data_IF_293044447817
#
_entry.id   IF_293044447817
#
_cell.length_a   1.000
_cell.length_b   1.000
_cell.length_c   1.000
_cell.angle_alpha   90.00
_cell.angle_beta   90.00
_cell.angle_gamma   90.00
#
_symmetry.space_group_name_H-M   'P 1'
#
loop_
_entity.id
_entity.type
_entity.pdbx_description
1 polymer ?
#
# COMPACT_ATOMS: atom_id res chain seq x y z
N UNK A 1 -7.99 29.67 50.71
CA UNK A 1 -8.97 28.64 50.90
C UNK A 1 -8.17 27.54 50.50
N UNK A 2 -7.91 26.52 51.29
CA UNK A 2 -7.04 25.45 50.93
C UNK A 2 -7.53 24.07 50.19
N UNK A 3 -7.16 22.76 49.94
CA UNK A 3 -7.38 21.78 50.13
C UNK A 3 -8.42 21.19 48.81
N UNK A 4 -6.91 20.50 47.62
CA UNK A 4 -7.20 18.73 47.42
C UNK A 4 -8.50 17.97 46.53
N UNK A 5 -8.14 17.37 45.26
CA UNK A 5 -7.89 16.29 45.37
C UNK A 5 -9.49 15.36 44.64
N UNK A 6 -9.65 14.96 43.44
CA UNK A 6 -9.78 14.17 42.80
C UNK A 6 -9.03 13.00 41.97
N UNK A 7 -8.01 12.56 42.35
CA UNK A 7 -7.56 11.51 41.46
C UNK A 7 -8.24 9.94 41.89
N UNK A 8 -8.13 9.23 40.68
CA UNK A 8 -8.43 7.84 41.12
C UNK A 8 -10.02 7.19 40.80
N UNK A 9 -10.40 6.41 39.58
CA UNK A 9 -10.47 5.60 39.23
C UNK A 9 -9.20 4.70 38.28
N UNK A 10 -9.12 3.54 39.41
CA UNK A 10 -8.01 2.61 38.60
C UNK A 10 -8.56 1.66 37.73
N UNK A 11 -7.49 1.09 36.99
CA UNK A 11 -7.76 -0.54 36.63
C UNK A 11 -8.56 -1.35 36.17
N UNK A 12 -8.66 -1.51 34.66
CA UNK A 12 -8.99 -2.92 34.75
C UNK A 12 -8.14 -3.57 33.64
N UNK A 13 -7.19 -4.37 33.69
CA UNK A 13 -5.77 -5.12 33.08
C UNK A 13 -7.00 -6.41 32.92
N UNK A 14 -6.43 -6.85 31.70
CA UNK A 14 -6.75 -8.17 30.91
C UNK A 14 -7.80 -8.61 30.71
N UNK A 15 -8.21 -8.78 28.88
CA UNK A 15 -8.40 -9.93 28.41
C UNK A 15 -9.49 -10.33 27.39
N UNK A 16 -9.16 -10.26 26.32
CA UNK A 16 -9.40 -10.82 25.16
C UNK A 16 -8.26 -11.50 24.36
N UNK A 17 -8.14 -12.51 25.42
CA UNK A 17 -6.90 -13.30 24.32
C UNK A 17 -8.22 -14.46 23.67
N UNK A 18 -8.33 -15.01 22.44
CA UNK A 18 -8.61 -16.45 21.51
C UNK A 18 -9.84 -16.60 21.34
N UNK A 19 -10.67 -16.14 20.40
CA UNK A 19 -11.58 -16.83 19.46
C UNK A 19 -11.00 -17.62 18.53
N UNK A 20 -10.32 -18.61 18.20
CA UNK A 20 -9.90 -19.45 17.77
C UNK A 20 -11.16 -20.07 16.64
N UNK A 21 -11.33 -19.92 15.17
CA UNK A 21 -11.04 -21.18 14.83
C UNK A 21 -11.73 -20.81 13.56
N UNK A 22 -10.66 -21.59 12.73
CA UNK A 22 -10.69 -22.61 10.91
C UNK A 22 -11.79 -22.13 10.05
N UNK A 23 -11.21 -21.28 8.79
CA UNK A 23 -12.05 -21.47 8.01
C UNK A 23 -10.93 -22.31 6.67
N UNK A 24 -11.41 -23.42 6.43
CA UNK A 24 -10.62 -24.46 5.90
C UNK A 24 -10.77 -23.90 4.28
N UNK A 25 -9.69 -23.96 3.88
CA UNK A 25 -9.54 -24.01 2.43
C UNK A 25 -10.80 -24.79 1.46
N UNK A 26 -10.92 -23.54 0.80
CA UNK A 26 -11.83 -23.44 -0.35
C UNK A 26 -11.01 -24.20 -2.02
N UNK A 27 -10.32 -25.18 -2.17
CA UNK A 27 -10.02 -25.50 -3.44
C UNK A 27 -11.02 -26.87 -3.78
N UNK A 28 -11.61 -26.34 -4.92
CA UNK A 28 -12.57 -27.02 -5.92
C UNK A 28 -11.67 -27.72 -6.84
N UNK A 29 -11.04 -28.70 -6.46
CA UNK A 29 -10.23 -29.97 -7.35
C UNK A 29 -12.00 -30.69 -8.24
N UNK A 30 -12.23 -30.40 -9.20
CA UNK A 30 -13.12 -30.91 -10.29
C UNK A 30 -12.80 -30.95 -11.68
N UNK A 31 -11.90 -31.43 -11.86
CA UNK A 31 -11.62 -32.88 -13.44
C UNK A 31 -11.53 -32.15 -14.57
N UNK A 32 -10.14 -31.94 -14.95
CA UNK A 32 -9.97 -31.74 -16.49
C UNK A 32 -9.14 -32.79 -17.14
N UNK A 33 -9.58 -33.97 -16.93
CA UNK A 33 -9.06 -35.32 -17.29
C UNK A 33 -9.10 -35.17 -19.12
N UNK A 34 -7.54 -34.92 -19.61
CA UNK A 34 -7.33 -35.23 -20.98
C UNK A 34 -8.01 -36.43 -21.23
N UNK A 35 -9.00 -36.55 -22.90
CA UNK A 35 -8.73 -37.38 -23.83
C UNK A 35 -8.61 -36.74 -24.78
N UNK A 36 -7.51 -37.11 -25.06
CA UNK A 36 -7.05 -37.00 -26.78
C UNK A 36 -7.76 -38.56 -27.31
N UNK A 37 -8.19 -38.55 -28.29
CA UNK A 37 -8.30 -39.15 -29.90
C UNK A 37 -9.60 -39.62 -30.25
N UNK A 38 -9.68 -39.13 -31.18
CA UNK A 38 -10.03 -39.08 -32.78
C UNK A 38 -11.76 -39.61 -32.58
N UNK A 39 -12.03 -38.46 -33.44
CA UNK A 39 -13.43 -39.01 -35.02
C UNK A 39 -13.89 -37.73 -35.40
N UNK A 40 -13.83 -37.14 -36.76
CA UNK A 40 -14.60 -36.43 -37.58
C UNK A 40 -15.49 -35.60 -37.08
N UNK A 41 -15.56 -34.66 -38.32
CA UNK A 41 -16.86 -33.98 -38.96
C UNK A 41 -16.95 -32.38 -38.35
N UNK A 42 -16.53 -31.54 -39.31
CA UNK A 42 -17.06 -29.85 -39.91
C UNK A 42 -17.12 -28.98 -38.72
N UNK A 43 -15.77 -28.09 -39.38
CA UNK A 43 -15.71 -26.69 -39.12
C UNK A 43 -17.37 -26.04 -39.82
N UNK A 44 -17.33 -24.69 -39.45
CA UNK A 44 -16.77 -23.43 -39.11
C UNK A 44 -17.77 -22.47 -38.03
N UNK A 45 -17.09 -21.47 -37.14
CA UNK A 45 -16.60 -20.21 -37.27
C UNK A 45 -16.88 -19.31 -36.07
N UNK A 46 -14.75 -19.15 -35.82
CA UNK A 46 -14.51 -17.78 -35.47
C UNK A 46 -15.05 -17.26 -34.00
N UNK A 47 -14.60 -16.97 -33.02
CA UNK A 47 -13.01 -16.44 -32.48
C UNK A 47 -13.29 -15.71 -30.78
N UNK A 48 -12.55 -16.53 -29.69
CA UNK A 48 -11.66 -15.84 -28.86
C UNK A 48 -11.75 -14.56 -28.58
N UNK A 49 -11.61 -14.14 -27.35
CA UNK A 49 -10.13 -14.68 -26.49
C UNK A 49 -10.99 -14.59 -25.33
N UNK A 50 -10.46 -15.44 -24.22
CA UNK A 50 -9.81 -15.22 -22.66
C UNK A 50 -9.25 -13.84 -22.29
N UNK A 51 -9.66 -13.88 -20.76
CA UNK A 51 -9.14 -13.50 -20.14
C UNK A 51 -8.16 -14.45 -19.27
N UNK A 52 -6.54 -14.40 -19.22
CA UNK A 52 -5.59 -15.23 -18.63
C UNK A 52 -4.99 -14.33 -17.64
N UNK A 53 -4.35 -14.62 -16.42
CA UNK A 53 -3.60 -13.81 -15.63
C UNK A 53 -3.97 -13.74 -14.32
N UNK A 54 -4.20 -14.83 -13.34
CA UNK A 54 -3.55 -14.55 -11.98
C UNK A 54 -2.21 -14.54 -12.29
N UNK A 55 -1.47 -13.44 -11.95
CA UNK A 55 -0.29 -12.84 -11.28
C UNK A 55 -0.11 -12.96 -9.51
N UNK A 56 0.27 -13.73 -9.21
CA UNK A 56 0.72 -14.27 -8.03
C UNK A 56 2.09 -13.15 -7.72
N UNK A 57 1.86 -11.96 -6.97
CA UNK A 57 3.19 -10.89 -6.68
C UNK A 57 2.81 -11.51 -5.21
N UNK A 58 3.98 -12.78 -5.19
CA UNK A 58 4.97 -13.09 -3.84
C UNK A 58 5.98 -12.75 -4.81
N UNK A 59 6.62 -11.61 -4.47
CA UNK A 59 8.11 -11.02 -4.56
C UNK A 59 8.96 -10.64 -3.05
N UNK A 60 9.53 -11.73 -2.97
CA UNK A 60 10.48 -11.67 -1.53
C UNK A 60 11.45 -10.24 -2.15
N UNK A 61 12.05 -9.53 -1.47
CA UNK A 61 12.98 -8.33 -2.16
C UNK A 61 14.12 -9.16 -2.58
N UNK A 62 14.14 -8.45 -3.90
CA UNK A 62 15.30 -8.60 -4.99
C UNK A 62 15.79 -7.30 -4.18
N UNK A 63 17.61 -7.79 -3.89
CA UNK A 63 18.20 -6.76 -3.66
C UNK A 63 17.92 -5.98 -4.85
N UNK A 64 18.02 -4.93 -4.90
CA UNK A 64 17.85 -3.86 -6.17
C UNK A 64 18.56 -2.37 -5.86
N UNK A 65 19.34 -2.00 -6.71
CA UNK A 65 19.99 -1.02 -6.36
C UNK A 65 19.26 0.17 -6.79
N UNK A 66 17.92 0.59 -6.39
CA UNK A 66 17.01 1.21 -6.38
C UNK A 66 15.74 1.38 -5.69
N UNK A 67 15.08 2.40 -5.34
CA UNK A 67 13.82 2.66 -5.02
C UNK A 67 12.50 2.28 -5.92
N UNK A 68 11.85 1.21 -5.66
CA UNK A 68 10.43 1.23 -6.68
C UNK A 68 9.38 1.21 -6.20
N UNK A 69 8.38 1.62 -7.15
CA UNK A 69 6.99 1.51 -5.98
C UNK A 69 6.69 0.77 -5.22
N UNK A 70 6.74 -0.26 -5.23
CA UNK A 70 6.39 -1.46 -4.31
C UNK A 70 7.54 -1.35 -3.31
N UNK A 71 8.56 -1.03 -3.30
CA UNK A 71 8.92 -0.36 -1.63
C UNK A 71 8.15 1.02 -1.20
N UNK A 72 7.84 1.62 -1.93
CA UNK A 72 7.17 2.81 -1.45
C UNK A 72 5.81 2.73 -1.04
N UNK A 73 5.06 1.38 -1.96
CA UNK A 73 3.83 0.65 -0.97
C UNK A 73 3.62 0.30 0.17
N UNK A 74 5.53 -0.21 1.05
CA UNK A 74 5.53 -0.90 2.23
C UNK A 74 5.38 0.16 3.11
N UNK A 75 5.38 1.30 2.97
CA UNK A 75 5.76 2.63 3.94
C UNK A 75 4.22 3.44 3.66
N UNK A 76 3.09 2.96 4.36
CA UNK A 76 1.72 2.96 4.15
C UNK A 76 0.69 3.94 5.00
N UNK A 77 1.40 3.75 6.16
CA UNK A 77 1.13 3.97 7.20
C UNK A 77 1.51 5.38 7.80
N UNK A 78 0.29 6.07 9.07
CA UNK A 78 1.31 7.49 9.62
C UNK A 78 1.96 7.22 10.44
N UNK A 79 2.75 5.74 11.29
CA UNK A 79 4.03 6.07 11.76
C UNK A 79 5.34 5.14 10.84
N UNK A 80 4.73 5.31 9.19
CA UNK A 80 5.66 4.82 8.81
C UNK A 80 5.55 5.34 6.98
N UNK A 81 5.77 6.29 6.52
CA UNK A 81 4.85 7.15 5.41
C UNK A 81 5.57 7.30 4.71
N UNK A 82 5.85 6.75 2.98
CA UNK A 82 6.52 7.34 2.15
C UNK A 82 5.46 7.31 1.32
N UNK A 83 5.73 8.47 0.36
CA UNK A 83 5.36 9.11 -1.20
C UNK A 83 6.08 9.50 -1.74
N UNK A 84 5.39 8.98 -3.60
CA UNK A 84 6.58 8.91 -4.33
C UNK A 84 6.03 10.42 -4.89
N UNK A 85 6.71 11.41 -5.38
CA UNK A 85 6.51 12.75 -5.66
C UNK A 85 7.87 12.85 -6.91
N UNK A 86 7.07 12.89 -8.48
CA UNK A 86 7.32 13.37 -9.45
C UNK A 86 8.88 12.76 -9.47
N UNK A 87 8.71 11.41 -9.22
CA UNK A 87 9.66 10.31 -9.78
C UNK A 87 10.53 9.89 -8.40
N UNK A 88 10.55 11.01 -7.54
CA UNK A 88 11.55 10.28 -6.06
C UNK A 88 10.64 9.99 -4.92
N UNK A 89 11.16 8.97 -4.61
CA UNK A 89 10.73 8.86 -2.72
C UNK A 89 10.66 9.78 -1.69
N UNK A 90 10.18 10.30 -0.73
CA UNK A 90 9.94 10.62 0.04
C UNK A 90 9.81 10.46 1.43
N UNK A 91 9.93 10.46 2.51
CA UNK A 91 9.86 9.67 3.78
C UNK A 91 9.14 11.43 4.51
N UNK A 92 7.64 10.68 5.13
CA UNK A 92 7.01 12.09 5.11
C UNK A 92 6.49 11.74 6.74
N UNK A 93 7.09 10.69 7.45
CA UNK A 93 6.88 10.21 8.58
C UNK A 93 6.39 11.24 9.51
N UNK A 94 7.72 12.25 10.00
CA UNK A 94 7.76 13.18 10.72
C UNK A 94 7.16 14.67 10.06
N UNK A 95 6.75 14.88 8.90
CA UNK A 95 6.45 15.86 8.87
C UNK A 95 4.75 15.90 8.72
N UNK A 96 4.31 14.89 8.88
CA UNK A 96 2.70 14.93 8.65
C UNK A 96 1.65 15.81 10.02
N UNK A 97 2.53 15.45 11.07
CA UNK A 97 2.09 16.64 11.97
C UNK A 97 2.63 17.93 12.01
N UNK A 98 3.14 18.52 11.06
CA UNK A 98 4.19 19.93 10.77
C UNK A 98 3.56 20.41 9.47
N UNK A 99 1.99 19.64 9.09
CA UNK A 99 1.78 20.10 7.54
C UNK A 99 0.88 20.69 7.58
N UNK A 100 1.36 22.08 7.04
CA UNK A 100 0.24 23.25 7.33
C UNK A 100 -1.23 23.06 6.92
N UNK A 101 -1.40 22.41 5.48
CA UNK A 101 -2.77 22.11 4.64
C UNK A 101 -3.22 20.91 6.05
N UNK A 102 -3.02 20.71 7.13
CA UNK A 102 -3.41 19.28 8.13
C UNK A 102 -2.91 18.19 7.53
N UNK A 103 -2.53 17.12 8.74
CA UNK A 103 -2.16 15.76 8.50
C UNK A 103 -2.55 14.76 7.70
N UNK A 104 -3.71 14.95 8.12
CA UNK A 104 -4.86 13.71 6.65
C UNK A 104 -4.46 14.08 4.97
N UNK A 105 -4.16 15.42 4.74
CA UNK A 105 -3.99 15.01 3.38
C UNK A 105 -2.30 14.15 3.15
N UNK A 106 -1.60 14.59 3.96
CA UNK A 106 -0.18 13.32 4.21
C UNK A 106 -0.73 11.98 4.30
N UNK A 107 -1.32 11.50 5.35
CA UNK A 107 -1.50 10.31 5.39
C UNK A 107 -2.43 9.74 4.53
N UNK A 108 -3.19 10.67 3.34
CA UNK A 108 -3.81 9.56 2.29
C UNK A 108 -2.64 9.64 1.19
N UNK A 109 -2.06 9.79 1.21
CA UNK A 109 -0.38 10.08 0.50
C UNK A 109 0.30 8.97 0.51
N UNK A 110 0.28 8.44 2.01
CA UNK A 110 1.33 7.08 2.36
C UNK A 110 1.05 5.78 2.07
N UNK A 111 2.26 5.38 1.12
CA UNK A 111 2.25 4.13 0.11
C UNK A 111 2.09 4.34 -1.29
N UNK A 112 1.82 5.73 -1.74
CA UNK A 112 1.08 5.86 -3.34
C UNK A 112 2.09 7.08 -3.93
N UNK A 113 1.85 7.12 -5.25
CA UNK A 113 2.55 8.50 -5.68
C UNK A 113 1.22 9.50 -5.99
N UNK A 114 2.40 10.51 -4.82
CA UNK A 114 1.12 12.03 -4.43
C UNK A 114 1.51 12.82 -6.14
N UNK A 115 2.24 12.71 -6.58
CA UNK A 115 2.75 13.83 -7.62
C UNK A 115 1.15 14.85 -8.01
N UNK A 116 0.52 13.88 -8.36
CA UNK A 116 -0.80 14.97 -9.15
C UNK A 116 -1.23 15.84 -7.60
N UNK A 117 -1.33 15.64 -6.16
CA UNK A 117 -2.06 16.39 -5.06
C UNK A 117 -1.24 16.89 -4.71
N UNK A 118 0.47 17.17 -4.65
CA UNK A 118 1.21 17.51 -4.31
C UNK A 118 1.12 18.97 -5.91
N UNK A 119 1.43 18.54 -7.09
CA UNK A 119 1.03 19.53 -8.06
C UNK A 119 -0.01 20.22 -8.06
N UNK A 120 -1.35 19.94 -8.00
CA UNK A 120 -2.18 20.61 -7.79
C UNK A 120 -2.01 22.24 -6.70
N UNK A 121 -1.88 21.42 -5.61
CA UNK A 121 -1.65 22.15 -4.77
C UNK A 121 -0.66 23.01 -4.59
N UNK A 122 0.30 22.37 -4.78
CA UNK A 122 1.79 23.21 -4.56
C UNK A 122 3.05 23.19 -5.62
N UNK A 123 2.52 23.29 -6.78
CA UNK A 123 3.47 23.01 -8.43
C UNK A 123 3.76 24.52 -8.34
N UNK A 124 5.34 24.56 -8.73
CA UNK A 124 6.10 25.93 -8.88
C UNK A 124 6.16 26.66 -7.63
N UNK A 125 5.59 26.29 -6.41
CA UNK A 125 6.33 26.96 -4.95
C UNK A 125 7.76 26.47 -4.57
N UNK A 126 8.07 27.53 -4.83
CA UNK A 126 9.54 26.86 -4.25
C UNK A 126 9.65 27.12 -2.51
N UNK A 127 9.05 27.09 -1.82
CA UNK A 127 9.09 27.26 -0.14
C UNK A 127 9.02 25.10 -0.13
N UNK A 128 7.29 25.02 -0.62
CA UNK A 128 7.09 23.40 -0.44
C UNK A 128 7.69 22.51 -1.33
N UNK A 129 8.72 22.95 -2.48
CA UNK A 129 9.37 22.00 -2.91
C UNK A 129 10.67 22.06 -2.21
N UNK A 130 11.27 23.27 -1.15
CA UNK A 130 12.48 22.76 -0.82
C UNK A 130 12.35 21.91 0.56
N UNK A 131 10.99 22.00 0.77
CA UNK A 131 10.41 21.16 2.42
C UNK A 131 10.75 19.89 1.76
N UNK A 132 9.60 19.48 0.94
CA UNK A 132 9.85 18.15 0.61
C UNK A 132 11.25 17.42 0.23
N UNK A 133 12.16 18.42 -0.37
CA UNK A 133 13.32 17.84 -0.42
C UNK A 133 14.04 17.56 0.56
N UNK A 134 13.84 18.29 2.12
CA UNK A 134 14.28 17.67 2.93
C UNK A 134 14.17 16.20 3.58
N UNK A 135 13.22 15.60 2.72
CA UNK A 135 12.95 14.37 3.28
C UNK A 135 13.16 13.44 2.13
N UNK A 136 13.91 13.61 1.11
CA UNK A 136 13.91 12.92 -0.25
C UNK A 136 14.81 11.80 0.15
N UNK A 137 13.95 10.19 0.15
CA UNK A 137 15.28 9.11 0.57
C UNK A 137 15.84 8.82 -0.81
N UNK A 138 15.22 8.91 -2.17
CA UNK A 138 16.41 8.98 -3.46
C UNK A 138 14.97 8.81 -4.55
N UNK A 139 15.56 8.49 -6.19
CA UNK A 139 14.79 8.31 -7.22
C UNK A 139 14.18 6.74 -7.15
N UNK A 140 13.56 7.32 -7.74
CA UNK A 140 12.02 6.01 -8.61
C UNK A 140 12.58 5.13 -9.61
N UNK A 141 12.86 3.82 -9.45
CA UNK A 141 13.86 3.41 -10.49
C UNK A 141 12.77 2.14 -10.76
N UNK A 142 11.98 1.18 -11.65
CA UNK A 142 11.20 0.73 -12.13
C UNK A 142 10.53 0.90 -13.23
#
# INVERSE_FOLDING_TARGET
MTLTAIAGVLLAIAAIVLTALVGHTGAEAVWGRTLTTGAVATVPTSAASTPAGSGSMSSAPTTGTGITMADVAQHSTPDDCWSAVNGNAYDLTSWIAQHPGGEQVIVQMCGVDGTAGFTSQHGGQGKPERELASFLVGPITG
#
